data_IF_194671067810
#
_entry.id   IF_194671067810
#
_cell.length_a   1.000
_cell.length_b   1.000
_cell.length_c   1.000
_cell.angle_alpha   90.00
_cell.angle_beta   90.00
_cell.angle_gamma   90.00
#
_symmetry.space_group_name_H-M   'P 1'
#
loop_
_entity.id
_entity.type
_entity.pdbx_description
1 polymer ?
#
# COMPACT_ATOMS: atom_id res chain seq x y z
N UNK A 1 -9.33 24.33 14.09
CA UNK A 1 -8.31 23.28 13.80
C UNK A 1 -7.97 23.72 12.26
N UNK A 2 -9.08 24.00 11.70
CA UNK A 2 -8.66 24.25 10.10
C UNK A 2 -7.79 25.44 10.36
N UNK A 3 -8.26 26.34 11.11
CA UNK A 3 -7.31 27.72 10.66
C UNK A 3 -6.05 27.57 11.01
N UNK A 4 -5.48 26.79 11.81
CA UNK A 4 -4.44 26.13 12.05
C UNK A 4 -3.60 25.41 10.56
N UNK A 5 -4.35 24.93 9.68
CA UNK A 5 -3.48 24.51 8.52
C UNK A 5 -3.33 25.46 7.83
N UNK A 6 -4.27 26.94 7.51
CA UNK A 6 -3.92 27.42 6.36
C UNK A 6 -2.54 28.02 6.35
N UNK A 7 -1.71 27.95 7.78
CA UNK A 7 -0.82 28.31 7.85
C UNK A 7 0.54 27.49 7.04
N UNK A 8 0.15 26.54 6.93
CA UNK A 8 0.91 24.75 6.82
C UNK A 8 1.56 25.07 5.37
N UNK A 9 2.50 24.66 5.03
CA UNK A 9 3.00 24.38 3.85
C UNK A 9 2.18 23.42 3.21
N UNK A 10 1.10 23.44 1.77
CA UNK A 10 0.88 22.47 1.57
C UNK A 10 1.79 20.71 0.79
N UNK A 11 1.19 20.03 0.97
CA UNK A 11 2.26 18.93 0.12
C UNK A 11 1.21 17.70 -0.07
N UNK A 12 1.67 17.12 -0.95
CA UNK A 12 1.20 15.94 -1.41
C UNK A 12 1.75 14.62 -0.40
N UNK A 13 1.50 13.19 -0.33
CA UNK A 13 1.91 12.52 0.87
C UNK A 13 1.77 10.99 -0.66
N UNK A 14 3.47 11.04 -1.19
CA UNK A 14 3.69 9.46 -1.20
C UNK A 14 4.22 8.44 -0.35
N UNK A 15 3.76 7.41 -1.44
CA UNK A 15 4.79 6.13 -0.59
C UNK A 15 5.73 5.30 -2.10
N UNK A 16 6.54 5.12 -1.58
CA UNK A 16 7.33 4.69 -2.19
C UNK A 16 7.88 2.83 -2.14
N UNK A 17 7.40 2.21 -2.88
CA UNK A 17 7.58 0.89 -2.75
C UNK A 17 9.00 0.28 -3.95
N UNK A 18 9.82 -0.55 -3.09
CA UNK A 18 11.07 -0.91 -3.69
C UNK A 18 10.86 -2.22 -4.21
N UNK A 19 10.79 -2.56 -5.38
CA UNK A 19 10.30 -3.56 -6.23
C UNK A 19 11.49 -4.52 -6.70
N UNK A 20 11.16 -5.81 -7.38
CA UNK A 20 12.24 -6.47 -7.79
C UNK A 20 11.94 -6.59 -9.12
N UNK A 21 10.58 -6.23 -9.62
CA UNK A 21 10.00 -6.28 -11.06
C UNK A 21 8.38 -5.64 -11.08
N UNK A 22 9.03 -3.97 -11.87
CA UNK A 22 8.11 -2.91 -11.80
C UNK A 22 6.66 -3.10 -12.28
N UNK A 23 6.70 -4.17 -13.43
CA UNK A 23 5.57 -4.61 -13.98
C UNK A 23 4.97 -5.76 -13.66
N UNK A 24 5.19 -6.55 -12.84
CA UNK A 24 4.52 -7.41 -11.77
C UNK A 24 3.87 -6.70 -10.93
N UNK A 25 4.86 -5.43 -10.16
CA UNK A 25 4.22 -5.36 -9.10
C UNK A 25 3.29 -3.93 -9.71
N UNK A 26 3.21 -3.59 -10.72
CA UNK A 26 2.14 -2.46 -11.41
C UNK A 26 0.60 -2.98 -11.69
N UNK A 27 1.12 -4.38 -12.12
CA UNK A 27 -0.05 -5.45 -12.51
C UNK A 27 -1.03 -5.85 -11.45
N UNK A 28 -0.10 -5.75 -10.50
CA UNK A 28 -0.79 -6.09 -9.27
C UNK A 28 -1.85 -5.43 -8.11
N UNK A 29 -1.04 -4.40 -8.21
CA UNK A 29 -1.65 -2.89 -7.73
C UNK A 29 -3.25 -2.65 -8.76
N UNK A 30 -3.03 -2.49 -10.22
CA UNK A 30 -4.07 -2.09 -11.04
C UNK A 30 -4.88 -3.40 -11.20
N UNK A 31 -4.73 -4.70 -11.21
CA UNK A 31 -5.21 -5.51 -11.16
C UNK A 31 -6.64 -6.15 -10.34
N UNK A 32 -6.05 -5.93 -8.84
CA UNK A 32 -6.63 -6.54 -7.88
C UNK A 32 -7.26 -5.26 -7.07
N UNK A 33 -6.10 -4.43 -6.83
CA UNK A 33 -7.37 -2.99 -6.25
C UNK A 33 -7.98 -2.22 -7.36
N UNK A 34 -7.67 -2.36 -8.53
CA UNK A 34 -8.01 -1.10 -9.51
C UNK A 34 -7.16 0.28 -9.42
N UNK A 35 -5.80 0.31 -8.92
CA UNK A 35 -5.22 1.05 -9.20
C UNK A 35 -5.45 1.88 -10.66
N UNK A 36 -5.16 3.37 -10.24
CA UNK A 36 -4.81 3.79 -11.68
C UNK A 36 -3.09 4.16 -12.00
N UNK A 37 -2.62 4.25 -13.27
CA UNK A 37 -1.45 4.68 -13.90
C UNK A 37 -1.49 6.11 -13.96
N UNK A 38 -0.33 6.54 -13.50
CA UNK A 38 -0.59 8.11 -13.60
C UNK A 38 0.54 8.16 -14.54
N UNK A 39 1.83 7.55 -14.28
CA UNK A 39 2.74 7.39 -15.27
C UNK A 39 3.40 6.35 -15.37
N UNK A 40 3.91 5.85 -16.56
CA UNK A 40 4.82 4.39 -16.55
C UNK A 40 6.53 4.85 -16.78
N UNK A 41 7.18 3.93 -16.47
CA UNK A 41 8.95 3.96 -16.47
C UNK A 41 9.34 3.96 -15.28
N UNK A 42 10.61 4.00 -14.87
CA UNK A 42 11.10 4.03 -13.26
C UNK A 42 11.20 5.58 -12.90
N UNK A 43 11.01 5.71 -12.12
CA UNK A 43 9.59 4.94 -11.17
C UNK A 43 8.27 5.40 -11.95
N UNK A 44 7.52 3.97 -11.99
CA UNK A 44 5.94 4.14 -12.55
C UNK A 44 5.09 4.83 -10.80
N UNK A 45 4.19 5.72 -11.30
CA UNK A 45 3.73 6.45 -10.38
C UNK A 45 1.96 5.88 -10.49
N UNK A 46 1.87 4.82 -9.12
CA UNK A 46 -0.55 5.05 -9.39
C UNK A 46 -0.69 5.26 -8.18
N UNK A 47 -2.25 5.63 -8.45
CA UNK A 47 -3.26 6.32 -7.91
C UNK A 47 -3.64 5.03 -7.02
N UNK A 48 -3.07 4.51 -6.08
CA UNK A 48 -4.14 3.93 -5.27
C UNK A 48 -5.22 4.61 -3.64
N UNK A 49 -6.16 4.18 -4.21
CA UNK A 49 -7.45 5.23 -3.52
C UNK A 49 -6.85 6.31 -3.31
N UNK A 50 -6.91 7.10 -2.76
CA UNK A 50 -6.23 8.54 -1.82
C UNK A 50 -4.97 9.00 -1.90
N UNK A 51 -4.05 8.03 -1.98
CA UNK A 51 -2.66 8.07 -2.14
C UNK A 51 -1.79 8.20 -3.89
N UNK A 52 -0.55 8.39 -3.76
CA UNK A 52 -0.13 8.17 -4.84
C UNK A 52 1.28 6.72 -4.31
N UNK A 53 1.12 5.69 -4.78
CA UNK A 53 2.35 5.41 -4.95
C UNK A 53 3.71 5.13 -5.98
N UNK A 54 5.07 5.23 -5.35
CA UNK A 54 5.64 5.60 -6.70
C UNK A 54 6.99 4.01 -6.59
N UNK A 55 6.99 3.28 -7.79
CA UNK A 55 7.59 2.30 -8.09
C UNK A 55 8.52 1.86 -8.44
N UNK A 56 9.66 1.39 -8.48
CA UNK A 56 10.91 1.56 -8.45
C UNK A 56 12.18 0.37 -8.20
N UNK A 57 13.34 -0.25 -8.77
CA UNK A 57 13.92 -1.43 -8.42
C UNK A 57 14.89 -0.63 -6.80
N UNK A 58 14.71 0.99 -7.16
CA UNK A 58 15.68 0.99 -6.04
C UNK A 58 17.43 1.29 -6.52
N UNK A 59 17.71 0.75 -5.35
CA UNK A 59 19.71 1.37 -5.47
C UNK A 59 20.32 1.49 -4.41
N UNK A 60 21.44 1.52 -4.63
CA UNK A 60 22.86 1.81 -3.59
C UNK A 60 22.70 3.58 -3.15
N UNK A 61 23.91 3.59 -2.47
CA UNK A 61 23.56 5.06 -1.56
C UNK A 61 23.52 6.10 -3.13
N UNK A 62 23.43 7.21 -2.16
CA UNK A 62 23.08 8.55 -3.45
C UNK A 62 23.62 9.98 -2.54
N UNK A 63 23.98 10.87 -3.41
CA UNK A 63 24.46 11.87 -2.87
C UNK A 63 23.90 12.47 -1.76
N UNK A 64 22.03 12.30 -1.43
CA UNK A 64 21.83 13.00 -1.05
C UNK A 64 21.15 11.86 0.14
N UNK A 65 21.11 10.56 0.18
CA UNK A 65 21.34 9.59 1.25
C UNK A 65 22.08 8.90 1.20
N UNK A 66 23.44 9.21 1.49
CA UNK A 66 24.55 8.78 1.45
C UNK A 66 25.10 7.05 1.98
N UNK A 67 24.40 6.88 3.12
CA UNK A 67 24.49 5.72 3.81
C UNK A 67 23.49 4.45 3.48
N UNK A 68 22.35 4.98 2.73
CA UNK A 68 21.38 4.45 2.46
C UNK A 68 21.17 3.46 1.41
N UNK A 69 20.87 2.53 1.50
CA UNK A 69 20.60 1.04 0.23
C UNK A 69 18.66 1.12 0.21
N UNK A 70 18.33 1.90 -0.96
CA UNK A 70 16.84 0.98 -1.29
C UNK A 70 16.61 -0.05 -1.95
N UNK A 71 16.00 -1.12 -1.13
CA UNK A 71 16.13 -2.47 -1.33
C UNK A 71 14.89 -3.30 -0.97
N UNK A 72 14.14 -3.98 -2.26
CA UNK A 72 12.93 -5.34 -1.69
C UNK A 72 12.94 -5.66 -0.23
N UNK A 73 12.27 -6.00 0.48
CA UNK A 73 11.82 -6.47 1.30
C UNK A 73 12.88 -7.96 1.75
N UNK A 74 13.54 -7.94 2.50
CA UNK A 74 14.64 -9.28 2.75
C UNK A 74 13.87 -10.04 3.54
N UNK A 75 13.39 -9.60 4.69
CA UNK A 75 12.40 -10.16 5.48
C UNK A 75 10.55 -9.82 6.10
N UNK A 76 10.13 -10.73 5.05
CA UNK A 76 9.26 -10.25 5.07
C UNK A 76 7.68 -10.46 6.25
N UNK A 77 8.78 -11.37 7.04
CA UNK A 77 8.02 -11.59 8.68
C UNK A 77 8.35 -10.46 9.48
N UNK A 78 9.24 -9.86 9.24
CA UNK A 78 9.54 -9.01 10.30
C UNK A 78 9.16 -7.35 9.53
N UNK A 79 8.40 -6.46 9.82
CA UNK A 79 8.61 -5.16 9.07
C UNK A 79 8.09 -3.60 9.79
N UNK A 80 8.27 -2.72 9.99
CA UNK A 80 8.13 -1.72 10.89
C UNK A 80 7.11 -1.10 10.22
N UNK A 81 6.44 -0.91 8.67
CA UNK A 81 4.95 -0.45 8.61
C UNK A 81 4.46 -1.04 6.69
N UNK A 82 3.27 -0.76 7.33
CA UNK A 82 2.45 -1.51 5.69
C UNK A 82 1.87 -0.10 5.94
N UNK A 83 1.22 -0.46 4.25
CA UNK A 83 -0.33 0.31 4.26
C UNK A 83 -1.47 -0.58 4.59
N UNK A 84 -2.72 0.46 4.75
CA UNK A 84 -3.46 -0.23 5.82
C UNK A 84 -4.49 0.30 4.71
N UNK A 85 -5.48 -0.10 4.39
CA UNK A 85 -6.77 0.27 3.36
C UNK A 85 -8.04 -0.33 4.44
N UNK A 86 -8.59 1.16 4.84
CA UNK A 86 -10.00 1.10 5.38
C UNK A 86 -10.58 0.96 4.68
N UNK A 87 -11.46 0.08 4.67
CA UNK A 87 -13.34 -0.13 3.63
C UNK A 87 -14.12 -0.30 4.59
N UNK A 88 -14.89 -0.09 3.44
CA UNK A 88 -16.76 0.00 4.01
C UNK A 88 -17.13 -1.21 4.36
N UNK A 89 -16.60 -2.11 3.16
CA UNK A 89 -17.78 -3.62 3.08
C UNK A 89 -16.18 -5.04 3.21
N UNK A 90 -15.78 -5.15 4.09
CA UNK A 90 -14.80 -6.37 4.45
C UNK A 90 -15.89 -7.40 3.38
N UNK A 91 -16.78 -8.20 3.31
CA UNK A 91 -16.90 -9.54 2.68
C UNK A 91 -17.11 -9.34 1.36
N UNK A 92 -17.22 -7.77 0.66
CA UNK A 92 -17.60 -7.66 -0.69
C UNK A 92 -15.89 -7.47 -0.76
N UNK A 93 -14.83 -6.32 -0.44
CA UNK A 93 -13.49 -6.64 -0.97
C UNK A 93 -12.90 -8.00 -0.59
N UNK A 94 -12.88 -8.85 0.32
CA UNK A 94 -12.59 -9.90 0.23
C UNK A 94 -12.97 -11.08 -0.85
N UNK A 95 -14.31 -10.91 -1.31
CA UNK A 95 -14.47 -11.91 -2.32
C UNK A 95 -14.12 -11.38 -3.47
N UNK A 96 -14.32 -10.11 -4.03
CA UNK A 96 -13.29 -9.32 -5.30
C UNK A 96 -12.20 -9.64 -5.35
N UNK A 97 -11.58 -9.22 -4.31
CA UNK A 97 -10.31 -8.99 -4.33
C UNK A 97 -9.30 -10.68 -4.37
N UNK A 98 -9.77 -11.44 -3.79
CA UNK A 98 -9.32 -13.08 -3.89
C UNK A 98 -9.84 -13.10 -5.13
N UNK A 99 -10.61 -13.37 -6.26
CA UNK A 99 -11.04 -13.47 -7.11
C UNK A 99 -10.07 -12.94 -8.40
N UNK A 100 -9.47 -11.71 -7.87
CA UNK A 100 -8.41 -11.08 -8.74
C UNK A 100 -6.76 -12.14 -8.74
N UNK A 101 -7.28 -12.34 -7.79
CA UNK A 101 -5.90 -13.02 -7.59
C UNK A 101 -4.96 -12.60 -6.41
N UNK A 102 -5.36 -11.74 -5.40
CA UNK A 102 -5.39 -11.51 -4.19
C UNK A 102 -4.44 -12.78 -3.53
N UNK A 103 -3.09 -12.92 -2.53
CA UNK A 103 -3.08 -13.70 -1.65
C UNK A 103 -2.91 -13.05 -0.32
N UNK A 104 -4.01 -13.49 0.29
CA UNK A 104 -4.59 -13.57 0.98
C UNK A 104 -3.79 -14.44 2.64
N UNK A 105 -3.28 -13.72 3.69
CA UNK A 105 -2.57 -14.22 4.84
C UNK A 105 -3.55 -15.25 5.23
N UNK A 106 -4.56 -14.87 5.82
CA UNK A 106 -5.82 -15.63 6.19
C UNK A 106 -6.86 -14.87 6.08
N UNK A 107 -8.22 -15.72 5.92
CA UNK A 107 -9.58 -14.62 5.65
C UNK A 107 -10.01 -13.62 6.92
N UNK A 108 -10.72 -13.09 6.72
CA UNK A 108 -11.00 -11.57 7.51
C UNK A 108 -11.30 -12.52 8.76
N UNK A 109 -10.64 -11.55 9.95
CA UNK A 109 -10.81 -11.94 11.24
C UNK A 109 -11.55 -11.00 12.18
N UNK A 110 -12.61 -11.29 12.83
CA UNK A 110 -13.32 -9.81 13.73
C UNK A 110 -12.60 -9.91 14.95
N UNK A 111 -11.98 -8.79 15.49
CA UNK A 111 -11.84 -8.15 16.60
C UNK A 111 -12.84 -7.05 17.49
N UNK A 112 -12.06 -6.73 18.58
CA UNK A 112 -13.30 -5.63 18.94
C UNK A 112 -13.99 -4.71 18.38
N UNK A 113 -13.09 -4.00 17.57
CA UNK A 113 -13.22 -2.53 16.80
C UNK A 113 -13.41 -2.50 15.25
N UNK A 114 -12.63 -4.08 15.20
CA UNK A 114 -12.84 -4.33 13.02
C UNK A 114 -12.56 -5.22 13.21
N UNK A 115 -12.64 -5.45 11.35
CA UNK A 115 -12.69 -6.92 10.89
C UNK A 115 -11.33 -7.01 10.31
N UNK A 116 -10.43 -7.65 9.91
CA UNK A 116 -9.13 -7.39 9.61
C UNK A 116 -9.11 -8.50 9.23
N UNK A 117 -8.00 -8.23 7.90
CA UNK A 117 -7.08 -9.01 7.23
C UNK A 117 -5.78 -8.68 6.39
N UNK A 118 -5.14 -9.47 5.63
CA UNK A 118 -3.52 -8.58 5.49
C UNK A 118 -3.66 -9.47 3.90
N UNK A 119 -2.56 -9.02 2.89
CA UNK A 119 -2.72 -9.25 1.84
C UNK A 119 -1.14 -9.55 1.71
N UNK A 120 -0.26 -10.32 0.92
CA UNK A 120 0.93 -10.00 0.11
C UNK A 120 0.92 -9.51 -1.09
N UNK A 121 2.02 -8.45 -1.33
CA UNK A 121 1.64 -8.04 -2.94
C UNK A 121 3.08 -9.45 -3.24
N UNK A 122 3.59 -8.95 -4.68
CA UNK A 122 4.56 -9.55 -5.36
C UNK A 122 5.71 -9.73 -4.76
N UNK A 123 5.86 -8.77 -3.75
CA UNK A 123 7.77 -8.73 -3.49
C UNK A 123 7.43 -8.99 -1.47
N UNK A 124 6.49 -9.45 -1.29
CA UNK A 124 6.06 -9.71 0.08
C UNK A 124 5.72 -8.67 1.42
N UNK A 125 5.41 -7.41 0.58
CA UNK A 125 5.00 -5.90 0.92
C UNK A 125 4.00 -6.45 2.57
N UNK A 126 3.24 -6.55 2.93
CA UNK A 126 2.19 -6.85 3.91
C UNK A 126 1.42 -5.46 3.59
N UNK A 127 0.22 -5.77 3.22
CA UNK A 127 -1.48 -4.52 3.44
C UNK A 127 -2.44 -5.24 4.32
N UNK A 128 -2.56 -4.24 4.92
CA UNK A 128 -3.57 -4.34 6.07
C UNK A 128 -4.96 -4.15 5.01
N UNK A 129 -6.10 -4.56 5.44
CA UNK A 129 -7.89 -4.58 5.03
C UNK A 129 -8.18 -4.71 6.36
N UNK A 130 -8.87 -3.08 6.82
CA UNK A 130 -9.83 -3.05 8.03
C UNK A 130 -11.03 -2.48 7.45
N UNK A 131 -12.16 -2.76 7.94
CA UNK A 131 -13.31 -2.31 8.34
C UNK A 131 -13.60 -2.09 9.62
N UNK A 132 -13.88 -0.65 10.03
CA UNK A 132 -13.90 -0.14 11.65
C UNK A 132 -15.36 -0.58 12.00
N UNK A 133 -15.65 -1.24 12.95
CA UNK A 133 -17.11 -1.32 13.33
C UNK A 133 -17.60 -0.58 14.28
N UNK A 134 -17.10 0.15 15.15
CA UNK A 134 -17.33 0.92 15.54
C UNK A 134 -17.91 2.47 15.28
N UNK A 135 -18.96 2.84 16.17
CA UNK A 135 -19.31 4.21 15.61
C UNK A 135 -18.86 5.19 16.49
N UNK A 136 -18.33 6.11 16.06
CA UNK A 136 -17.72 7.40 16.53
C UNK A 136 -19.28 8.19 16.59
N UNK A 137 -19.53 8.45 17.67
CA UNK A 137 -20.80 9.00 18.66
C UNK A 137 -20.62 10.25 19.56
#
# INVERSE_FOLDING_TARGET
MQSEQKDEPKFLVTVTLIVNDIGRSVAFYRDVFGAMVLREGEPTFLRLGNIWLSINRGGGPTDDKPTVIASPPQHTDVLSSFINLRVADMARCYELWRSRGANFVTEPKVHPWEIRCYIRDPDGYLIEVGQTTFTAT
#
